data_IF_959274635609
#
_entry.id   IF_959274635609
#
_cell.length_a   1.000
_cell.length_b   1.000
_cell.length_c   1.000
_cell.angle_alpha   90.00
_cell.angle_beta   90.00
_cell.angle_gamma   90.00
#
_symmetry.space_group_name_H-M   'P 1'
#
loop_
_entity.id
_entity.type
_entity.pdbx_description
1 polymer ?
#
# COMPACT_ATOMS: atom_id res chain seq x y z
N UNK A 1 -23.75 -68.45 4.71
CA UNK A 1 -23.33 -68.46 3.74
C UNK A 1 -23.46 -67.13 3.55
N UNK A 2 -22.02 -66.63 3.24
CA UNK A 2 -21.02 -66.41 2.15
C UNK A 2 -21.46 -66.43 0.70
N UNK A 3 -21.47 -65.91 0.00
CA UNK A 3 -20.06 -64.53 -0.50
C UNK A 3 -19.99 -63.81 -1.96
N UNK A 4 -20.03 -62.42 -2.33
CA UNK A 4 -18.61 -61.63 -1.88
C UNK A 4 -19.13 -60.43 -2.51
N UNK A 5 -18.17 -59.68 -2.43
CA UNK A 5 -17.91 -58.31 -3.19
C UNK A 5 -18.46 -57.92 -4.68
N UNK A 6 -18.48 -56.83 -5.21
CA UNK A 6 -17.61 -55.58 -5.91
C UNK A 6 -18.07 -54.40 -5.05
N UNK A 7 -17.06 -53.42 -4.68
CA UNK A 7 -16.36 -52.53 -4.80
C UNK A 7 -15.96 -51.27 -5.64
N UNK A 8 -16.69 -50.09 -4.98
CA UNK A 8 -16.65 -48.68 -5.71
C UNK A 8 -16.19 -47.41 -5.11
N UNK A 9 -14.89 -47.86 -4.51
CA UNK A 9 -14.45 -46.37 -4.00
C UNK A 9 -14.93 -45.25 -2.84
N UNK A 10 -14.83 -45.74 -1.53
CA UNK A 10 -15.02 -44.52 -0.84
C UNK A 10 -14.46 -43.33 -0.53
N UNK A 11 -13.96 -42.53 -1.55
CA UNK A 11 -12.77 -41.34 -0.82
C UNK A 11 -13.10 -40.68 -0.17
N UNK A 12 -13.24 -40.90 1.13
CA UNK A 12 -13.23 -39.81 2.27
C UNK A 12 -12.67 -38.73 2.28
N UNK A 13 -13.22 -37.65 1.78
CA UNK A 13 -12.54 -36.26 1.81
C UNK A 13 -12.47 -35.52 3.12
N UNK A 14 -11.61 -36.60 4.03
CA UNK A 14 -11.63 -35.83 5.39
C UNK A 14 -10.15 -34.57 5.50
N UNK A 15 -10.41 -33.38 5.56
CA UNK A 15 -9.90 -32.07 5.42
C UNK A 15 -9.28 -32.78 6.67
N UNK A 16 -8.27 -33.07 7.22
CA UNK A 16 -7.33 -33.46 8.17
C UNK A 16 -7.02 -32.10 9.22
N UNK A 17 -7.10 -31.67 10.26
CA UNK A 17 -7.00 -30.25 10.54
C UNK A 17 -5.69 -30.02 11.26
N UNK A 18 -4.90 -31.01 11.28
CA UNK A 18 -3.56 -31.25 12.01
C UNK A 18 -2.75 -31.36 10.39
N UNK A 19 -2.76 -31.51 9.17
CA UNK A 19 -1.93 -31.39 8.27
C UNK A 19 -2.44 -29.47 7.59
N UNK A 20 -3.39 -29.05 7.53
CA UNK A 20 -3.60 -28.14 7.37
C UNK A 20 -3.02 -27.27 8.65
N UNK A 21 -2.88 -27.28 9.80
CA UNK A 21 -2.50 -26.95 11.06
C UNK A 21 -0.77 -26.77 11.07
N UNK A 22 0.05 -27.94 10.40
CA UNK A 22 1.33 -28.06 10.02
C UNK A 22 1.59 -27.10 9.02
N UNK A 23 0.77 -27.42 7.56
CA UNK A 23 0.78 -26.76 6.43
C UNK A 23 1.13 -25.10 6.74
N UNK A 24 -0.05 -24.62 7.23
CA UNK A 24 -0.05 -23.52 7.62
C UNK A 24 1.20 -22.53 8.94
N UNK A 25 2.07 -23.54 9.46
CA UNK A 25 2.58 -23.48 11.18
C UNK A 25 3.90 -23.16 9.80
N UNK A 26 4.18 -23.76 9.09
CA UNK A 26 5.31 -24.41 7.93
C UNK A 26 5.47 -22.92 7.27
N UNK A 27 4.16 -22.72 6.38
CA UNK A 27 3.81 -21.41 5.47
C UNK A 27 4.66 -20.27 6.20
N UNK A 28 3.51 -20.11 7.53
CA UNK A 28 3.92 -18.63 8.37
C UNK A 28 5.48 -18.60 9.04
N UNK A 29 6.41 -19.42 8.85
CA UNK A 29 7.80 -19.47 8.99
C UNK A 29 8.45 -19.06 8.20
N UNK A 30 8.38 -19.43 6.91
CA UNK A 30 8.60 -19.04 5.49
C UNK A 30 8.65 -17.54 5.06
N UNK A 31 7.17 -17.49 5.24
CA UNK A 31 6.57 -16.01 5.15
C UNK A 31 7.65 -14.86 5.00
N UNK A 32 7.97 -14.20 5.84
CA UNK A 32 8.47 -13.06 6.44
C UNK A 32 9.66 -13.20 5.56
N UNK A 33 10.58 -14.35 5.21
CA UNK A 33 11.49 -14.23 4.03
C UNK A 33 11.43 -14.22 2.70
N UNK A 34 10.28 -14.82 2.36
CA UNK A 34 9.69 -14.15 1.15
C UNK A 34 9.36 -13.04 1.19
N UNK A 35 8.43 -12.68 1.76
CA UNK A 35 8.55 -10.63 2.15
C UNK A 35 9.52 -9.88 2.18
N UNK A 36 10.51 -10.45 2.28
CA UNK A 36 11.92 -9.63 2.19
C UNK A 36 12.70 -9.97 1.05
N UNK A 37 12.35 -10.75 0.11
CA UNK A 37 12.90 -11.04 -0.99
C UNK A 37 12.24 -10.49 -2.00
N UNK A 38 10.95 -10.11 -2.18
CA UNK A 38 9.77 -9.79 -2.68
C UNK A 38 10.13 -8.20 -2.35
N UNK A 39 10.39 -7.52 -1.81
CA UNK A 39 10.13 -6.20 -1.21
C UNK A 39 11.71 -5.66 -1.80
N UNK A 40 13.24 -6.76 -1.67
CA UNK A 40 14.02 -6.41 -2.46
C UNK A 40 13.97 -6.55 -3.85
N UNK A 41 13.46 -7.16 -4.29
CA UNK A 41 12.76 -6.78 -5.84
C UNK A 41 11.62 -5.80 -6.26
N UNK A 42 10.75 -5.51 -5.44
CA UNK A 42 10.45 -4.29 -5.61
C UNK A 42 11.31 -3.22 -5.26
N UNK A 43 12.35 -2.71 -5.01
CA UNK A 43 12.68 -1.86 -4.59
C UNK A 43 14.01 -1.79 -5.61
N UNK A 44 14.04 -2.91 -6.14
CA UNK A 44 15.46 -2.97 -7.71
C UNK A 44 13.75 -2.69 -8.73
N UNK A 45 12.79 -2.93 -8.79
CA UNK A 45 12.31 -2.65 -10.24
C UNK A 45 11.75 -1.07 -10.09
N UNK A 46 11.39 -0.83 -8.68
CA UNK A 46 11.54 0.81 -8.62
C UNK A 46 13.04 2.10 -8.55
N UNK A 47 14.27 1.36 -8.49
CA UNK A 47 15.13 1.77 -9.36
C UNK A 47 15.12 1.53 -10.56
N UNK A 48 14.89 0.72 -11.64
CA UNK A 48 14.53 0.84 -12.99
C UNK A 48 13.84 1.52 -13.69
N UNK A 49 12.63 1.61 -12.67
CA UNK A 49 11.71 2.53 -13.29
C UNK A 49 11.76 3.97 -12.70
N UNK A 50 12.18 4.14 -12.00
CA UNK A 50 12.85 5.49 -11.48
C UNK A 50 14.42 6.21 -12.38
N UNK A 51 15.03 5.11 -13.11
CA UNK A 51 15.84 6.11 -13.65
C UNK A 51 15.38 6.41 -15.07
N UNK A 52 14.79 5.52 -15.27
CA UNK A 52 13.19 5.91 -16.48
C UNK A 52 12.59 7.16 -16.46
N UNK A 53 11.73 6.99 -15.25
CA UNK A 53 11.24 8.77 -14.72
C UNK A 53 12.14 9.93 -14.66
N UNK A 54 13.55 9.97 -14.21
CA UNK A 54 14.39 10.95 -14.53
C UNK A 54 14.84 11.15 -15.62
N UNK A 55 15.08 10.26 -16.39
CA UNK A 55 15.53 10.54 -17.73
C UNK A 55 14.64 11.21 -18.33
N UNK A 56 13.39 10.64 -18.48
CA UNK A 56 12.21 11.64 -19.99
C UNK A 56 12.39 12.85 -18.70
N UNK A 57 11.95 13.40 -17.34
CA UNK A 57 11.65 14.19 -16.76
C UNK A 57 12.98 15.68 -17.07
N UNK A 58 14.04 14.67 -16.72
CA UNK A 58 15.25 15.81 -17.00
C UNK A 58 16.38 16.10 -18.31
N UNK A 59 15.89 15.13 -19.40
CA UNK A 59 16.85 14.62 -20.48
C UNK A 59 15.89 15.55 -21.61
N UNK A 60 14.37 14.65 -21.69
CA UNK A 60 13.54 14.95 -22.45
C UNK A 60 12.18 15.37 -22.21
N UNK A 61 12.24 16.67 -20.93
CA UNK A 61 11.57 17.80 -20.64
C UNK A 61 10.23 16.86 -20.80
N UNK A 62 10.02 16.08 -20.62
CA UNK A 62 8.16 14.88 -20.99
C UNK A 62 8.12 13.94 -19.71
N UNK A 63 6.85 13.94 -19.64
CA UNK A 63 6.43 13.08 -18.77
C UNK A 63 7.09 10.91 -19.02
N UNK A 64 6.68 10.16 -18.11
CA UNK A 64 7.34 8.81 -18.58
C UNK A 64 5.79 8.09 -19.41
N UNK A 65 4.81 8.86 -19.96
CA UNK A 65 3.53 8.76 -20.74
C UNK A 65 4.04 8.74 -22.06
N UNK A 66 4.90 10.09 -22.43
CA UNK A 66 5.32 10.59 -23.94
C UNK A 66 6.46 10.56 -24.12
N UNK A 67 7.21 10.02 -23.22
CA UNK A 67 8.65 9.96 -23.43
C UNK A 67 8.91 8.48 -24.63
N UNK A 68 9.20 9.33 -25.46
CA UNK A 68 10.40 8.64 -26.77
C UNK A 68 12.01 8.48 -26.83
N UNK A 69 12.73 7.53 -26.74
CA UNK A 69 13.80 8.21 -27.04
C UNK A 69 14.49 7.75 -25.64
N UNK A 70 13.97 6.71 -24.80
CA UNK A 70 14.83 6.13 -23.54
C UNK A 70 16.14 5.61 -23.71
N UNK A 71 17.30 5.54 -23.32
CA UNK A 71 18.49 4.57 -24.14
C UNK A 71 19.66 4.40 -22.98
N UNK A 72 19.27 4.78 -21.40
CA UNK A 72 19.84 4.47 -20.09
C UNK A 72 20.26 3.29 -20.44
N UNK A 73 19.40 2.00 -20.33
CA UNK A 73 19.84 1.00 -20.10
C UNK A 73 18.73 -0.23 -21.42
N UNK A 74 19.34 -1.32 -21.86
CA UNK A 74 18.69 -2.05 -22.68
C UNK A 74 18.84 -3.14 -22.15
N UNK A 75 17.34 -3.46 -21.53
CA UNK A 75 16.79 -4.57 -20.84
C UNK A 75 16.33 -5.52 -22.11
N UNK A 76 16.97 -6.92 -22.41
CA UNK A 76 16.06 -7.65 -23.35
C UNK A 76 14.82 -8.48 -22.65
N UNK A 77 13.79 -8.37 -23.59
CA UNK A 77 12.80 -8.46 -23.73
C UNK A 77 11.61 -7.80 -22.56
N UNK A 78 12.19 -6.72 -21.83
CA UNK A 78 11.97 -5.73 -21.06
C UNK A 78 11.99 -3.94 -21.10
N UNK A 79 11.02 -3.48 -21.99
CA UNK A 79 11.20 -2.07 -21.91
C UNK A 79 10.47 -1.66 -20.95
N UNK A 80 11.24 0.05 -21.00
CA UNK A 80 10.91 1.02 -19.62
C UNK A 80 9.81 0.73 -18.69
N UNK A 81 8.57 0.92 -20.10
CA UNK A 81 7.40 0.91 -19.61
C UNK A 81 7.10 -0.62 -19.06
N UNK A 82 7.73 -1.79 -19.03
CA UNK A 82 7.72 -3.24 -18.85
C UNK A 82 7.99 -3.12 -17.30
N UNK A 83 9.49 -2.46 -16.99
CA UNK A 83 9.74 -2.10 -15.75
C UNK A 83 9.20 -1.38 -14.57
N UNK A 84 8.39 -0.54 -15.57
CA UNK A 84 7.01 0.42 -14.55
C UNK A 84 6.34 -0.40 -14.29
N UNK A 85 5.32 -0.86 -15.14
CA UNK A 85 4.20 -2.29 -15.06
C UNK A 85 4.54 -3.27 -13.85
N UNK A 86 5.59 -3.71 -13.75
CA UNK A 86 6.47 -4.82 -12.86
C UNK A 86 6.04 -3.90 -11.17
N UNK A 87 6.65 -2.81 -11.65
CA UNK A 87 7.07 -1.97 -10.27
C UNK A 87 5.62 -1.94 -9.60
N UNK A 88 4.54 -1.48 -10.69
CA UNK A 88 3.37 -0.80 -10.10
C UNK A 88 2.77 -2.36 -9.52
N UNK A 89 2.54 -3.18 -10.11
CA UNK A 89 2.25 -4.94 -9.85
C UNK A 89 2.74 -5.59 -8.59
N UNK A 90 3.92 -4.88 -8.48
CA UNK A 90 4.44 -5.51 -7.30
C UNK A 90 4.19 -4.55 -6.03
N UNK A 91 3.76 -3.21 -6.37
CA UNK A 91 3.19 -1.73 -5.46
C UNK A 91 1.59 -2.83 -4.92
N UNK A 92 0.89 -3.31 -5.79
CA UNK A 92 -0.42 -3.80 -5.45
C UNK A 92 -0.47 -4.78 -5.25
N UNK A 93 0.33 -6.16 -5.46
CA UNK A 93 0.54 -7.18 -4.80
C UNK A 93 1.02 -6.65 -3.34
N UNK A 94 1.90 -5.93 -3.25
CA UNK A 94 2.09 -5.69 -1.72
C UNK A 94 0.75 -5.46 -0.79
N UNK A 95 0.26 -4.42 -1.47
CA UNK A 95 -1.13 -4.04 -0.84
C UNK A 95 -2.07 -4.86 -0.40
N UNK A 96 -2.45 -5.82 -1.03
CA UNK A 96 -3.33 -6.84 -0.94
C UNK A 96 -2.31 -8.06 0.02
N UNK A 97 -1.19 -8.83 -0.31
CA UNK A 97 -0.61 -9.34 0.83
C UNK A 97 -0.98 -8.29 2.49
N UNK A 98 -0.68 -7.19 2.38
CA UNK A 98 -0.72 -6.60 3.61
C UNK A 98 -2.17 -6.69 4.01
N UNK A 99 -3.11 -6.26 3.26
CA UNK A 99 -4.81 -6.99 3.61
C UNK A 99 -4.97 -7.46 4.17
N UNK A 100 -4.64 -8.97 3.53
CA UNK A 100 -5.21 -10.35 3.64
C UNK A 100 -4.49 -10.69 5.01
N UNK A 101 -3.13 -10.14 4.98
CA UNK A 101 -2.89 -10.33 6.59
C UNK A 101 -3.02 -9.71 7.76
N UNK A 102 -3.45 -8.49 7.38
CA UNK A 102 -4.20 -7.63 8.16
C UNK A 102 -5.87 -8.06 8.55
N UNK A 103 -6.60 -8.60 7.89
CA UNK A 103 -7.63 -9.43 8.23
C UNK A 103 -7.37 -10.98 8.63
N UNK A 104 -6.39 -11.95 8.75
CA UNK A 104 -6.20 -12.74 9.33
C UNK A 104 -6.06 -13.05 10.38
N UNK A 105 -6.59 -13.53 11.31
CA UNK A 105 -6.16 -14.27 12.94
C UNK A 105 -4.23 -13.44 13.14
N UNK A 106 -3.66 -14.29 12.64
CA UNK A 106 -2.21 -13.74 12.69
C UNK A 106 -1.87 -12.64 13.12
N UNK A 107 -2.63 -11.30 12.39
CA UNK A 107 -2.64 -9.62 13.10
C UNK A 107 -3.59 -9.37 13.93
N UNK A 108 -4.12 -9.80 14.21
CA UNK A 108 -5.75 -9.72 15.04
C UNK A 108 -4.98 -9.45 16.05
N UNK A 109 -4.21 -9.60 16.80
CA UNK A 109 -3.76 -9.05 17.86
C UNK A 109 -2.41 -7.74 18.13
N UNK A 110 -2.25 -7.07 16.60
CA UNK A 110 -2.04 -6.31 16.59
C UNK A 110 -2.63 -4.87 16.46
N UNK A 111 -4.23 -5.28 16.18
CA UNK A 111 -5.62 -4.31 16.31
C UNK A 111 -6.12 -4.16 17.14
N UNK A 112 -6.66 -3.12 17.75
CA UNK A 112 -7.51 -2.68 19.31
C UNK A 112 -8.63 -2.95 19.16
N UNK A 113 -9.63 -3.01 18.17
CA UNK A 113 -10.93 -3.08 17.25
C UNK A 113 -11.35 -3.77 15.99
N UNK A 114 -12.38 -4.08 15.93
CA UNK A 114 -12.88 -5.25 14.42
C UNK A 114 -13.30 -4.05 13.37
N UNK A 115 -12.71 -3.85 12.56
CA UNK A 115 -13.07 -3.48 11.12
C UNK A 115 -14.15 -2.35 10.87
N UNK A 116 -15.30 -2.86 11.32
CA UNK A 116 -16.48 -2.19 11.11
C UNK A 116 -16.09 -1.06 12.66
N UNK A 117 -15.98 -1.27 13.88
CA UNK A 117 -15.17 -0.23 14.66
C UNK A 117 -14.30 0.69 13.90
N UNK A 118 -13.36 0.26 13.54
CA UNK A 118 -12.35 1.18 12.91
C UNK A 118 -12.71 2.43 11.88
N UNK A 119 -13.74 1.66 10.99
CA UNK A 119 -14.80 2.52 9.69
C UNK A 119 -15.57 3.87 10.46
N UNK A 120 -15.92 3.30 11.36
CA UNK A 120 -17.17 4.09 11.95
C UNK A 120 -16.23 5.36 13.03
N UNK A 121 -14.84 5.46 13.18
CA UNK A 121 -14.43 5.94 13.96
C UNK A 121 -13.42 7.04 13.11
N UNK A 122 -12.81 6.60 11.70
CA UNK A 122 -12.26 7.04 10.57
C UNK A 122 -12.97 7.89 9.85
N UNK A 123 -14.37 7.80 9.53
CA UNK A 123 -15.61 8.19 8.85
C UNK A 123 -15.81 9.76 9.62
N UNK A 124 -15.51 9.64 10.76
CA UNK A 124 -15.91 11.27 12.09
C UNK A 124 -14.58 11.94 11.49
N UNK A 125 -13.29 11.62 11.40
CA UNK A 125 -12.49 12.46 11.14
C UNK A 125 -11.84 13.27 9.64
N UNK A 126 -11.92 14.90 9.81
CA UNK A 126 -12.35 15.56 8.90
C UNK A 126 -10.85 14.56 7.88
N UNK A 127 -9.58 14.57 8.21
CA UNK A 127 -8.98 13.98 7.22
C UNK A 127 -9.17 12.76 6.74
N UNK A 128 -9.81 12.17 6.88
CA UNK A 128 -10.53 11.09 6.30
C UNK A 128 -11.55 11.97 4.91
N UNK A 129 -11.77 12.60 5.07
CA UNK A 129 -12.53 13.19 3.85
C UNK A 129 -11.63 14.43 2.85
N UNK A 130 -11.08 14.87 3.86
CA UNK A 130 -9.87 15.39 3.31
C UNK A 130 -8.77 14.56 1.96
N UNK A 131 -8.56 13.31 2.55
CA UNK A 131 -7.79 12.18 1.60
C UNK A 131 -8.61 11.76 0.66
N UNK A 132 -9.97 11.52 0.85
CA UNK A 132 -10.41 11.00 -0.06
C UNK A 132 -11.17 11.82 -1.15
N UNK A 133 -11.39 13.30 -0.95
CA UNK A 133 -11.43 14.69 -1.86
C UNK A 133 -10.01 14.73 -2.70
N UNK A 134 -9.35 14.63 -2.08
CA UNK A 134 -7.48 14.58 -2.32
C UNK A 134 -7.32 13.65 -3.72
N UNK A 135 -7.93 12.37 -3.14
CA UNK A 135 -7.70 10.90 -3.78
C UNK A 135 -8.93 11.18 -5.48
N UNK A 136 -10.07 11.33 -4.79
CA UNK A 136 -11.37 11.43 -6.12
C UNK A 136 -10.03 12.68 -7.11
N UNK A 137 -10.04 13.48 -7.04
CA UNK A 137 -9.39 14.95 -7.71
C UNK A 137 -7.84 13.96 -8.18
N UNK A 138 -7.62 13.46 -7.27
CA UNK A 138 -6.15 12.70 -8.53
C UNK A 138 -6.43 11.81 -9.06
N UNK A 139 -7.47 11.01 -9.32
CA UNK A 139 -8.00 10.02 -9.83
C UNK A 139 -8.83 10.88 -11.23
N UNK A 140 -9.36 11.93 -10.98
CA UNK A 140 -9.72 12.53 -12.10
C UNK A 140 -8.74 13.47 -12.96
N UNK A 141 -7.35 13.48 -12.38
CA UNK A 141 -6.37 13.73 -12.92
C UNK A 141 -6.17 12.28 -13.98
N UNK A 142 -5.69 11.98 -12.93
CA UNK A 142 -5.15 10.41 -14.27
C UNK A 142 -6.22 10.09 -15.33
N UNK A 143 -7.56 10.07 -15.44
CA UNK A 143 -8.77 10.13 -16.00
C UNK A 143 -8.38 10.97 -17.01
N UNK A 144 -8.24 12.08 -16.58
CA UNK A 144 -7.43 13.20 -17.73
C UNK A 144 -6.67 12.86 -18.82
N UNK A 145 -5.63 12.44 -18.02
CA UNK A 145 -4.62 12.14 -19.16
C UNK A 145 -5.40 10.87 -20.26
N UNK A 146 -5.61 9.42 -19.25
CA UNK A 146 -5.99 8.38 -20.17
C UNK A 146 -6.80 8.86 -21.19
N UNK A 147 -7.80 10.14 -21.04
CA UNK A 147 -8.71 10.70 -22.51
C UNK A 147 -8.02 11.53 -23.04
N UNK A 148 -7.31 12.34 -22.72
CA UNK A 148 -6.84 13.50 -23.69
C UNK A 148 -5.35 12.88 -24.44
N UNK A 149 -4.83 12.35 -23.77
CA UNK A 149 -3.28 11.86 -24.48
C UNK A 149 -3.47 10.66 -25.44
N UNK A 150 -2.86 10.70 -26.48
CA UNK A 150 -3.18 9.33 -27.53
C UNK A 150 -2.08 8.39 -27.32
N UNK A 151 -0.69 9.18 -26.46
CA UNK A 151 0.34 8.47 -26.29
C UNK A 151 0.49 7.07 -25.12
N UNK A 152 -0.55 7.64 -23.94
CA UNK A 152 -1.15 7.06 -23.13
C UNK A 152 -1.49 5.45 -22.72
N UNK A 153 -0.15 4.44 -22.59
CA UNK A 153 -0.53 2.93 -22.29
C UNK A 153 -1.65 3.17 -21.10
N UNK A 154 -3.06 2.76 -21.51
CA UNK A 154 -4.11 3.29 -20.54
C UNK A 154 -4.21 1.53 -19.97
N UNK A 155 -3.49 0.70 -19.68
CA UNK A 155 -3.03 -0.46 -19.16
C UNK A 155 -2.21 0.03 -17.79
N UNK A 156 -0.98 1.16 -18.38
CA UNK A 156 -0.27 1.26 -16.59
C UNK A 156 -0.91 2.63 -15.86
N UNK A 157 -1.81 3.30 -16.79
CA UNK A 157 -2.84 4.61 -15.76
C UNK A 157 -3.69 3.72 -15.15
N UNK A 158 -4.40 2.72 -15.76
CA UNK A 158 -5.64 2.25 -14.87
C UNK A 158 -4.44 1.83 -13.79
N UNK A 159 -3.18 0.72 -13.60
CA UNK A 159 -2.63 0.55 -12.96
C UNK A 159 -2.10 1.10 -11.43
N UNK A 160 -1.75 2.14 -12.19
CA UNK A 160 -1.38 3.73 -10.89
C UNK A 160 -2.82 4.16 -10.60
N UNK A 161 -3.78 4.18 -10.76
CA UNK A 161 -4.93 4.61 -10.30
C UNK A 161 -5.81 3.13 -9.27
N UNK A 162 -5.03 2.33 -9.74
CA UNK A 162 -5.30 1.42 -8.77
C UNK A 162 -4.62 0.84 -7.62
N UNK A 163 -3.42 1.80 -7.43
CA UNK A 163 -2.02 1.39 -6.35
C UNK A 163 -2.39 2.51 -5.82
N UNK A 164 -2.84 3.73 -6.52
CA UNK A 164 -3.92 4.91 -5.45
C UNK A 164 -4.64 4.56 -4.15
N UNK A 165 -6.08 4.13 -4.97
CA UNK A 165 -6.67 3.45 -4.25
C UNK A 165 -6.42 2.52 -3.40
N UNK A 166 -5.55 1.37 -3.71
CA UNK A 166 -4.55 -0.13 -2.58
C UNK A 166 -4.32 1.16 -1.37
N UNK A 167 -3.07 1.96 -1.94
CA UNK A 167 -2.63 2.75 -1.25
C UNK A 167 -3.67 3.18 -0.10
N UNK A 168 -4.20 4.08 -0.44
CA UNK A 168 -5.12 4.88 0.64
C UNK A 168 -5.88 4.06 1.58
N UNK A 169 -6.57 2.98 0.90
CA UNK A 169 -6.81 1.75 1.45
C UNK A 169 -5.88 1.21 2.68
N UNK A 170 -4.61 0.73 2.72
CA UNK A 170 -4.04 0.27 3.04
C UNK A 170 -3.77 1.33 4.22
N UNK A 171 -3.52 2.73 3.63
CA UNK A 171 -3.27 3.65 4.94
C UNK A 171 -4.25 3.80 5.75
N UNK A 172 -5.68 3.78 5.82
CA UNK A 172 -6.40 3.66 6.70
C UNK A 172 -6.24 2.55 7.65
N UNK A 173 -6.02 1.08 6.61
CA UNK A 173 -5.84 -0.34 7.40
C UNK A 173 -5.01 -0.43 8.77
N UNK A 174 -3.68 0.69 8.16
CA UNK A 174 -2.42 0.74 8.79
C UNK A 174 -2.79 2.10 9.83
N UNK A 175 -3.44 2.92 10.06
CA UNK A 175 -3.68 3.58 10.59
C UNK A 175 -3.74 3.11 12.60
N UNK A 176 -4.55 2.01 12.38
CA UNK A 176 -5.50 1.71 13.68
C UNK A 176 -4.20 0.44 13.91
N UNK A 177 -3.30 -0.24 13.33
CA UNK A 177 -2.69 -1.28 13.46
C UNK A 177 -1.08 -1.10 14.12
N UNK A 178 -1.08 -1.25 15.41
CA UNK A 178 0.16 -1.14 16.38
C UNK A 178 1.59 -1.71 15.53
N UNK A 179 2.88 -0.87 15.67
CA UNK A 179 3.53 -1.63 14.72
C UNK A 179 4.11 -3.31 15.57
N UNK A 180 4.61 -4.03 15.07
CA UNK A 180 4.59 -5.49 15.49
C UNK A 180 6.28 -5.50 16.57
N UNK A 181 6.78 -4.61 16.73
CA UNK A 181 8.16 -4.31 17.21
C UNK A 181 7.30 -3.80 18.62
N UNK A 182 5.98 -3.92 19.03
CA UNK A 182 5.71 -3.99 20.41
C UNK A 182 4.85 -5.38 21.23
N UNK A 183 5.15 -6.17 20.50
CA UNK A 183 3.93 -7.80 20.60
C UNK A 183 5.69 -8.65 21.12
N UNK A 184 5.45 -8.82 22.47
CA UNK A 184 5.98 -9.71 23.41
C UNK A 184 6.47 -11.16 22.79
N UNK A 185 7.26 -11.64 22.12
CA UNK A 185 7.66 -12.60 21.36
C UNK A 185 7.56 -12.72 19.27
N UNK A 186 7.29 -11.67 19.15
CA UNK A 186 7.30 -10.82 17.62
C UNK A 186 8.77 -11.93 17.14
N UNK A 187 8.63 -12.60 16.09
CA UNK A 187 9.82 -12.66 15.41
C UNK A 187 10.54 -11.34 14.80
N UNK A 188 12.00 -11.20 15.16
CA UNK A 188 13.03 -10.43 14.57
C UNK A 188 12.77 -9.74 13.05
N UNK A 189 12.87 -11.63 12.52
CA UNK A 189 12.87 -11.16 11.21
C UNK A 189 11.65 -10.97 10.29
N UNK A 190 10.23 -11.28 11.15
CA UNK A 190 9.19 -10.41 10.66
C UNK A 190 9.26 -9.08 11.03
N UNK A 191 9.33 -8.71 12.04
CA UNK A 191 9.91 -7.46 12.61
C UNK A 191 10.76 -5.96 11.22
N UNK A 192 11.74 -7.27 10.87
CA UNK A 192 12.89 -6.32 9.90
C UNK A 192 11.74 -6.44 8.48
N UNK A 193 11.13 -7.92 7.82
CA UNK A 193 10.06 -7.62 6.94
C UNK A 193 9.09 -6.57 6.80
N UNK A 194 8.68 -6.48 8.06
CA UNK A 194 7.78 -4.86 8.31
C UNK A 194 8.16 -3.52 7.67
N UNK A 195 9.02 -3.38 8.74
CA UNK A 195 10.05 -1.66 8.53
C UNK A 195 10.48 -2.11 7.11
N UNK A 196 11.06 -3.10 5.94
CA UNK A 196 11.32 -3.09 5.04
C UNK A 196 10.47 -2.44 4.07
N UNK A 197 9.04 -3.00 4.13
CA UNK A 197 8.01 -3.20 3.17
C UNK A 197 7.79 -1.28 3.70
N UNK A 198 7.40 -1.14 4.87
CA UNK A 198 7.06 0.24 4.94
C UNK A 198 8.12 0.87 4.43
N UNK A 199 9.41 1.13 4.40
CA UNK A 199 10.37 1.99 3.87
C UNK A 199 10.33 2.08 2.34
N UNK A 200 10.10 0.42 1.73
CA UNK A 200 9.41 0.56 0.34
C UNK A 200 8.53 1.27 0.06
N UNK A 201 7.53 1.14 0.63
CA UNK A 201 6.10 2.23 0.44
C UNK A 201 6.52 3.14 0.79
N UNK A 202 7.28 3.85 1.40
CA UNK A 202 7.96 5.55 2.17
C UNK A 202 8.72 5.73 0.55
N UNK A 203 9.58 5.01 -0.34
CA UNK A 203 10.54 5.63 -1.24
C UNK A 203 9.52 5.47 -2.45
N UNK A 204 8.62 4.36 -2.64
CA UNK A 204 7.45 4.43 -3.85
C UNK A 204 6.61 5.82 -4.03
N UNK A 205 6.37 6.07 -2.79
CA UNK A 205 5.62 7.07 -2.95
C UNK A 205 6.84 8.55 -2.63
N UNK A 206 7.85 8.48 -2.45
CA UNK A 206 8.94 9.80 -2.70
C UNK A 206 9.34 10.01 -3.72
N UNK A 207 9.60 8.56 -4.83
CA UNK A 207 9.86 9.09 -5.70
C UNK A 207 8.93 9.38 -7.12
N UNK A 208 7.65 9.11 -6.89
CA UNK A 208 6.63 9.49 -7.52
C UNK A 208 5.99 10.82 -7.03
N UNK A 209 5.99 11.53 -5.53
CA UNK A 209 6.13 12.80 -5.13
C UNK A 209 7.56 13.88 -6.39
N UNK A 210 8.51 13.31 -6.15
CA UNK A 210 9.55 13.95 -6.80
C UNK A 210 9.24 14.38 -7.92
N UNK A 211 8.73 12.97 -9.21
CA UNK A 211 8.26 13.13 -10.33
C UNK A 211 7.52 14.33 -10.88
N UNK A 212 6.32 13.70 -9.81
CA UNK A 212 5.23 15.04 -9.90
C UNK A 212 5.78 16.34 -10.08
N UNK A 213 6.08 16.60 -8.72
CA UNK A 213 6.73 17.91 -8.26
C UNK A 213 7.62 18.65 -9.53
N UNK A 214 8.54 18.26 -10.15
CA UNK A 214 9.52 18.53 -10.88
C UNK A 214 8.35 18.72 -12.44
N UNK A 215 7.44 17.91 -12.62
CA UNK A 215 6.69 18.46 -13.49
C UNK A 215 5.58 19.14 -13.36
N UNK A 216 5.06 19.79 -12.39
CA UNK A 216 4.37 20.63 -11.73
C UNK A 216 5.66 22.04 -11.50
N UNK A 217 6.27 21.91 -11.09
CA UNK A 217 7.77 23.06 -11.18
C UNK A 217 8.12 23.03 -12.88
N UNK A 218 8.58 22.30 -14.29
CA UNK A 218 8.63 22.24 -15.63
C UNK A 218 7.21 22.96 -16.14
N UNK A 219 6.26 22.87 -15.77
CA UNK A 219 5.20 23.28 -16.18
C UNK A 219 4.56 24.90 -16.28
N UNK A 220 5.44 25.08 -14.47
CA UNK A 220 5.12 26.44 -14.33
C UNK A 220 6.15 27.10 -15.11
N UNK A 221 7.23 27.36 -15.06
CA UNK A 221 8.11 27.81 -15.89
C UNK A 221 8.05 27.76 -17.31
N UNK A 222 6.83 27.10 -17.68
CA UNK A 222 6.70 27.10 -19.45
C UNK A 222 5.67 27.39 -20.02
N UNK A 223 4.74 28.27 -18.88
CA UNK A 223 3.44 28.31 -19.09
C UNK A 223 3.97 30.05 -19.18
N UNK A 224 3.43 30.75 -20.68
CA UNK A 224 3.43 31.75 -21.13
C UNK A 224 2.43 32.65 -20.71
N UNK A 225 2.93 33.88 -19.99
CA UNK A 225 1.93 35.17 -19.24
C UNK A 225 1.46 35.09 -20.15
N UNK A 226 0.06 35.46 -19.96
CA UNK A 226 -1.00 36.43 -20.27
C UNK A 226 -1.91 35.47 -21.26
N UNK A 227 -1.35 33.86 -21.71
CA UNK A 227 -2.33 32.71 -22.97
C UNK A 227 -2.51 31.78 -22.66
N UNK A 228 -2.07 31.97 -21.04
CA UNK A 228 -2.61 30.66 -20.37
C UNK A 228 -4.31 30.57 -20.75
N UNK A 229 -4.73 28.90 -21.00
CA UNK A 229 -6.15 29.20 -20.95
C UNK A 229 -6.47 28.05 -19.63
N UNK A 230 -7.48 28.81 -19.06
CA UNK A 230 -8.33 27.92 -17.74
C UNK A 230 -8.00 26.74 -17.67
N UNK A 231 -8.01 25.69 -19.06
CA UNK A 231 -7.84 24.38 -18.67
C UNK A 231 -6.51 24.11 -18.47
N UNK A 232 -5.45 24.76 -18.57
CA UNK A 232 -4.40 24.83 -18.27
C UNK A 232 -4.13 25.44 -16.88
N UNK A 233 -4.71 25.67 -16.74
CA UNK A 233 -4.92 26.19 -15.03
C UNK A 233 -5.01 24.86 -13.82
N UNK A 234 -6.43 24.43 -14.30
CA UNK A 234 -6.88 22.94 -13.52
C UNK A 234 -6.12 21.75 -13.87
N UNK A 235 -5.14 21.87 -15.08
CA UNK A 235 -4.56 20.80 -14.98
C UNK A 235 -2.83 20.96 -14.28
N UNK A 236 -2.82 22.04 -14.11
CA UNK A 236 -1.89 22.12 -13.25
C UNK A 236 -2.36 22.04 -11.73
N UNK A 237 -3.51 22.44 -11.27
CA UNK A 237 -4.01 22.25 -9.94
C UNK A 237 -3.84 20.96 -9.56
N UNK A 238 -4.79 19.97 -10.69
CA UNK A 238 -5.11 18.77 -10.28
C UNK A 238 -3.29 18.05 -10.27
N UNK A 239 -2.49 18.64 -10.92
CA UNK A 239 -1.37 17.47 -10.74
C UNK A 239 -0.87 18.26 -9.72
N UNK A 240 -0.82 19.12 -8.80
CA UNK A 240 -0.58 19.68 -7.71
C UNK A 240 -1.14 18.74 -6.34
N UNK A 241 -2.31 18.57 -6.58
CA UNK A 241 -3.09 17.82 -5.51
C UNK A 241 -2.54 16.68 -5.92
N UNK A 242 -2.47 15.87 -7.17
CA UNK A 242 -1.63 14.28 -7.03
C UNK A 242 -0.52 14.19 -6.09
N UNK A 243 0.35 15.12 -6.55
CA UNK A 243 1.66 15.34 -5.85
C UNK A 243 1.39 15.54 -4.31
N UNK A 244 0.63 16.28 -4.04
CA UNK A 244 0.30 16.51 -2.39
C UNK A 244 -0.36 15.10 -1.90
N UNK A 245 -0.83 14.21 -2.73
CA UNK A 245 -1.69 12.98 -2.34
C UNK A 245 -0.47 12.26 -2.05
N UNK A 246 0.98 11.88 -3.03
CA UNK A 246 2.15 11.41 -2.63
C UNK A 246 2.99 11.99 -1.14
N UNK A 247 2.90 13.22 -1.38
CA UNK A 247 3.62 13.69 -0.21
C UNK A 247 2.40 12.93 1.36
N UNK A 248 1.15 12.94 0.99
CA UNK A 248 0.62 12.74 2.25
C UNK A 248 0.50 10.91 2.78
N UNK A 249 0.61 10.09 1.62
CA UNK A 249 0.84 8.89 1.92
C UNK A 249 2.49 8.80 2.32
N UNK A 250 3.56 9.31 1.63
CA UNK A 250 4.78 9.27 1.78
C UNK A 250 4.81 9.58 3.55
N UNK A 251 4.57 11.04 3.92
CA UNK A 251 4.52 11.34 5.36
C UNK A 251 3.62 10.32 6.23
N UNK A 252 2.72 9.98 6.12
CA UNK A 252 2.25 8.78 6.54
C UNK A 252 2.87 7.64 6.71
N UNK A 253 3.62 6.77 6.07
CA UNK A 253 4.62 6.03 5.70
C UNK A 253 5.73 6.19 6.71
N UNK A 254 6.70 7.05 6.34
CA UNK A 254 7.05 7.92 7.24
C UNK A 254 7.13 7.74 8.92
N UNK A 255 6.05 7.96 9.22
CA UNK A 255 5.90 8.33 10.85
C UNK A 255 5.21 7.09 11.16
N UNK A 256 4.76 5.95 10.36
CA UNK A 256 4.40 5.02 10.72
C UNK A 256 5.77 3.76 11.22
N UNK A 257 6.91 4.00 10.38
CA UNK A 257 7.89 3.36 10.80
C UNK A 257 8.99 3.91 11.86
N UNK A 258 9.02 5.05 11.92
CA UNK A 258 9.38 5.99 13.16
C UNK A 258 8.79 6.14 14.56
N UNK A 259 6.92 5.99 14.78
CA UNK A 259 6.47 6.27 15.91
C UNK A 259 5.79 4.97 16.70
N UNK A 260 5.74 5.21 17.80
CA UNK A 260 5.25 3.99 19.26
C UNK A 260 4.00 4.77 18.70
N UNK A 261 3.06 4.09 20.30
CA UNK A 261 1.38 3.80 20.09
C UNK A 261 0.58 4.94 19.93
N UNK A 262 1.26 6.21 19.52
CA UNK A 262 0.58 7.94 19.01
C UNK A 262 -0.08 7.85 17.52
N UNK A 263 -1.42 7.27 17.90
CA UNK A 263 -2.16 7.60 16.38
C UNK A 263 -1.77 8.81 15.45
N UNK A 264 -1.51 8.27 14.55
CA UNK A 264 -0.60 9.12 13.57
C UNK A 264 -1.54 10.46 12.69
N UNK A 265 -3.12 9.80 12.57
CA UNK A 265 -4.24 10.59 12.78
C UNK A 265 -4.65 11.05 14.10
N UNK A 266 -4.18 12.03 14.68
CA UNK A 266 -3.94 12.95 16.06
C UNK A 266 -5.14 12.35 16.42
N UNK A 267 -5.44 12.15 17.91
CA UNK A 267 -6.34 11.81 18.59
C UNK A 267 -6.67 10.88 18.78
N UNK A 268 -6.37 9.54 19.21
CA UNK A 268 -6.70 8.21 20.03
C UNK A 268 -5.82 8.05 21.39
N UNK A 269 -5.50 8.66 22.47
CA UNK A 269 -5.07 7.78 23.22
C UNK A 269 -5.72 7.29 24.33
N UNK A 270 -5.62 5.69 23.88
CA UNK A 270 -6.87 4.94 24.20
C UNK A 270 -6.07 3.99 25.08
N UNK A 271 -5.73 4.47 26.70
CA UNK A 271 -5.40 3.99 28.34
C UNK A 271 -5.88 2.70 27.85
N UNK A 272 -5.12 1.24 27.42
CA UNK A 272 -5.42 0.51 27.75
C UNK A 272 -4.86 -0.46 28.74
N UNK A 273 -5.51 0.05 30.00
CA UNK A 273 -5.54 -0.26 31.25
C UNK A 273 -5.50 -1.57 31.30
N UNK A 274 -4.73 -2.89 32.22
CA UNK A 274 -5.29 -3.95 32.45
C UNK A 274 -6.85 -4.10 32.84
N UNK A 275 -7.43 -4.86 31.64
CA UNK A 275 -8.42 -5.17 31.97
C UNK A 275 -8.68 -7.02 31.74
N UNK A 276 -7.12 -7.52 32.05
CA UNK A 276 -7.56 -9.24 32.76
C UNK A 276 -6.96 -8.78 33.79
N UNK A 277 -7.69 -9.67 34.51
CA UNK A 277 -7.55 -10.10 35.91
C UNK A 277 -7.83 -9.02 37.04
N UNK A 278 -8.98 -8.22 37.17
CA UNK A 278 -9.73 -8.23 38.76
C UNK A 278 -11.10 -8.56 38.69
N UNK A 279 -11.58 -9.99 39.26
CA UNK A 279 -12.57 -10.57 39.60
C UNK A 279 -12.94 -9.97 41.05
N UNK A 280 -13.42 -8.96 40.79
CA UNK A 280 -14.22 -7.99 41.92
C UNK A 280 -15.04 -9.04 42.92
N UNK A 281 -14.66 -9.81 43.90
CA UNK A 281 -15.46 -11.11 44.58
C UNK A 281 -16.44 -10.12 45.34
N UNK A 282 -17.72 -10.53 44.72
CA UNK A 282 -19.02 -10.59 45.23
C UNK A 282 -19.25 -10.44 46.75
N UNK A 283 -18.99 -9.34 47.48
CA UNK A 283 -19.32 -8.97 49.05
C UNK A 283 -20.86 -9.51 49.61
N UNK A 284 -20.95 -10.50 49.69
CA UNK A 284 -22.12 -10.42 50.36
C UNK A 284 -22.51 -9.94 51.43
N UNK A 285 -23.37 -8.74 51.45
CA UNK A 285 -24.09 -8.71 52.69
C UNK A 285 -24.75 -9.58 53.63
N UNK A 286 -23.98 -9.24 55.25
CA UNK A 286 -25.02 -10.40 55.67
C UNK A 286 -25.62 -9.82 56.55
N UNK A 287 -26.74 -9.74 57.66
CA UNK A 287 -27.19 -8.75 58.99
C UNK A 287 -27.18 -7.98 57.75
#
# INVERSE_FOLDING_TARGET
MNRDLENGGLLGNENNPERQSKFFRIASAYFPHLCIVFQLFRLFTLVMSSIFMVDCTLYHDSTSVDCEGFTVYITPHCDPYCWKTIWLVCSAITCIVWFCLLNTEMLLRLRPARNKKIFKSIIKKPYFWSLNITTGSAVLYDVLIMVNNRNAKIYVECLEVVCKLWTLYLLFQLNHTFPPSREKGFRAISRGAYCLTLSVCALDNLCKFLVATSQVAFKFYTVEHGIAKPVTIVDLMLMIINASLYLSFLQFFWQKLFRGDKDILTVFKQEFRLTENIRVPRRRRSF
#
